data_IF_493314929121
#
_entry.id   IF_493314929121
#
_cell.length_a   1.000
_cell.length_b   1.000
_cell.length_c   1.000
_cell.angle_alpha   90.00
_cell.angle_beta   90.00
_cell.angle_gamma   90.00
#
_symmetry.space_group_name_H-M   'P 1'
#
loop_
_entity.id
_entity.type
_entity.pdbx_description
1 polymer ?
#
# COMPACT_ATOMS: atom_id res chain seq x y z
N UNK A 1 26.58 16.51 -11.60
CA UNK A 1 26.60 16.22 -13.17
C UNK A 1 27.50 15.27 -12.92
N UNK A 2 25.98 14.06 -13.35
CA UNK A 2 26.03 12.54 -13.90
C UNK A 2 25.31 12.57 -14.95
N UNK A 3 26.10 12.08 -15.74
CA UNK A 3 25.55 11.48 -17.03
C UNK A 3 24.81 9.74 -16.96
N UNK A 4 23.82 9.51 -16.72
CA UNK A 4 22.79 8.16 -17.01
C UNK A 4 22.67 7.91 -18.54
N UNK A 5 23.33 6.81 -18.67
CA UNK A 5 23.51 6.40 -20.07
C UNK A 5 22.00 5.96 -20.28
N UNK A 6 21.48 5.87 -21.39
CA UNK A 6 20.28 5.49 -21.26
C UNK A 6 20.32 4.11 -22.46
N UNK A 7 19.79 2.96 -21.88
CA UNK A 7 19.73 1.80 -23.20
C UNK A 7 18.31 1.68 -23.47
N UNK A 8 18.08 1.76 -24.40
CA UNK A 8 16.69 0.86 -25.13
C UNK A 8 16.70 0.30 -25.96
N UNK A 9 15.68 -0.27 -26.02
CA UNK A 9 15.95 -1.91 -26.47
C UNK A 9 16.27 -1.91 -27.68
N UNK A 10 16.25 -1.05 -28.76
CA UNK A 10 16.83 -1.21 -29.85
C UNK A 10 17.74 -0.34 -30.66
N UNK A 11 19.06 0.10 -30.18
CA UNK A 11 20.06 0.61 -30.43
C UNK A 11 20.71 1.73 -31.38
N UNK A 12 19.57 2.57 -31.15
CA UNK A 12 19.79 3.82 -32.20
C UNK A 12 19.50 5.20 -31.42
N UNK A 13 20.76 6.05 -31.04
CA UNK A 13 20.70 7.24 -30.36
C UNK A 13 19.90 8.60 -31.09
N UNK A 14 19.06 8.67 -29.62
CA UNK A 14 18.17 10.21 -30.28
C UNK A 14 18.01 11.06 -29.21
N UNK A 15 18.11 12.34 -29.43
CA UNK A 15 18.87 13.58 -28.76
C UNK A 15 17.53 14.28 -27.92
N UNK A 16 17.90 14.47 -26.53
CA UNK A 16 17.06 15.40 -25.88
C UNK A 16 15.81 16.16 -25.91
N UNK A 17 14.75 15.54 -25.15
CA UNK A 17 13.48 16.18 -25.10
C UNK A 17 13.66 16.52 -23.62
N UNK A 18 12.91 17.69 -23.23
CA UNK A 18 13.09 18.08 -21.95
C UNK A 18 11.94 18.32 -21.09
N UNK A 19 11.46 17.01 -20.38
CA UNK A 19 10.40 17.10 -19.49
C UNK A 19 11.03 16.98 -18.12
N UNK A 20 9.85 17.66 -16.93
CA UNK A 20 10.69 18.30 -16.08
C UNK A 20 10.52 16.63 -14.45
N UNK A 21 11.04 16.97 -14.08
CA UNK A 21 11.46 16.01 -13.08
C UNK A 21 10.12 15.15 -12.20
N UNK A 22 8.92 16.19 -12.25
CA UNK A 22 7.71 15.94 -11.59
C UNK A 22 6.84 14.47 -12.23
N UNK A 23 7.10 14.41 -13.85
CA UNK A 23 6.14 13.18 -14.02
C UNK A 23 7.26 12.35 -13.69
N UNK A 24 8.48 11.65 -13.39
CA UNK A 24 9.10 11.06 -13.78
C UNK A 24 8.80 10.14 -12.02
N UNK A 25 8.72 10.70 -11.00
CA UNK A 25 8.05 10.20 -9.75
C UNK A 25 6.67 9.70 -9.74
N UNK A 26 5.52 10.01 -10.43
CA UNK A 26 4.62 9.81 -10.66
C UNK A 26 4.40 8.35 -11.30
N UNK A 27 5.03 8.05 -12.42
CA UNK A 27 5.58 6.68 -12.58
C UNK A 27 5.92 5.55 -11.94
N UNK A 28 6.98 6.20 -11.41
CA UNK A 28 7.46 5.44 -10.34
C UNK A 28 6.87 5.30 -9.26
N UNK A 29 5.85 6.11 -8.81
CA UNK A 29 4.66 5.52 -7.90
C UNK A 29 3.44 4.69 -8.49
N UNK A 30 3.46 5.10 -9.36
CA UNK A 30 2.59 3.95 -10.48
C UNK A 30 2.80 2.87 -10.44
N UNK A 31 4.29 2.56 -10.64
CA UNK A 31 5.01 1.44 -10.82
C UNK A 31 4.68 -0.13 -9.72
N UNK A 32 5.61 0.97 -8.42
CA UNK A 32 5.42 0.71 -7.30
C UNK A 32 3.97 0.06 -6.53
N UNK A 33 2.68 0.63 -6.82
CA UNK A 33 1.49 0.29 -6.56
C UNK A 33 0.56 -0.46 -7.42
N UNK A 34 0.94 -0.71 -9.04
CA UNK A 34 0.14 -1.37 -9.86
C UNK A 34 0.85 -2.72 -9.87
N UNK A 35 2.50 -3.00 -9.65
CA UNK A 35 3.19 -4.46 -10.45
C UNK A 35 2.90 -5.49 -9.42
N UNK A 36 1.73 -5.29 -8.46
CA UNK A 36 2.00 -6.84 -7.40
C UNK A 36 2.60 -7.47 -7.97
N UNK A 37 3.50 -7.76 -7.47
CA UNK A 37 4.03 -9.24 -7.76
C UNK A 37 3.60 -10.58 -6.76
N UNK A 38 2.37 -10.87 -7.17
CA UNK A 38 1.41 -11.50 -6.53
C UNK A 38 2.28 -13.12 -6.73
N UNK A 39 2.58 -13.65 -5.42
CA UNK A 39 2.01 -14.80 -4.52
C UNK A 39 2.47 -15.76 -5.25
N UNK A 40 3.34 -16.83 -4.20
CA UNK A 40 3.61 -18.66 -5.39
C UNK A 40 5.35 -17.97 -5.00
N UNK A 41 5.25 -17.40 -6.18
CA UNK A 41 7.42 -17.57 -6.22
C UNK A 41 7.76 -16.92 -5.34
N UNK A 42 7.56 -16.14 -4.19
CA UNK A 42 8.53 -15.88 -3.15
C UNK A 42 8.19 -16.61 -2.22
N UNK A 43 6.73 -16.94 -1.91
CA UNK A 43 6.21 -18.14 -0.62
C UNK A 43 6.98 -19.44 -1.08
N UNK A 44 7.46 -19.86 -2.48
CA UNK A 44 8.49 -20.86 -2.46
C UNK A 44 9.67 -20.71 -2.64
N UNK A 45 9.91 -19.35 -2.73
CA UNK A 45 11.95 -18.83 -2.90
C UNK A 45 12.27 -19.40 -1.23
N UNK A 46 11.14 -18.71 -0.33
CA UNK A 46 11.67 -18.50 1.00
C UNK A 46 11.69 -20.00 1.75
N UNK A 47 10.44 -20.86 1.40
CA UNK A 47 10.45 -21.54 1.81
C UNK A 47 11.31 -23.47 1.27
N UNK A 48 12.01 -22.67 0.20
CA UNK A 48 12.64 -23.98 -0.62
C UNK A 48 14.65 -23.16 -0.01
N UNK A 49 14.39 -21.69 0.34
CA UNK A 49 16.35 -21.25 0.87
C UNK A 49 16.33 -22.06 2.27
N UNK A 50 15.32 -22.97 2.72
CA UNK A 50 16.08 -23.80 4.13
C UNK A 50 16.66 -25.28 3.36
N UNK A 51 16.83 -25.65 1.96
CA UNK A 51 16.89 -26.65 1.31
C UNK A 51 18.30 -26.90 0.49
N UNK A 52 18.64 -25.87 0.25
CA UNK A 52 20.06 -25.76 -0.80
C UNK A 52 21.16 -26.20 -0.04
N UNK A 53 21.10 -27.48 0.45
CA UNK A 53 22.56 -28.15 0.99
C UNK A 53 22.94 -28.98 -0.62
N UNK A 54 23.55 -28.73 -1.83
CA UNK A 54 24.32 -29.63 -2.21
C UNK A 54 25.01 -28.22 -3.67
N UNK A 55 26.47 -28.53 -3.55
CA UNK A 55 26.79 -28.18 -4.65
C UNK A 55 26.67 -27.22 -5.98
N UNK A 56 26.99 -25.73 -5.88
CA UNK A 56 28.01 -25.02 -7.14
C UNK A 56 28.25 -23.73 -7.00
N UNK A 57 29.94 -23.66 -6.33
CA UNK A 57 30.47 -22.66 -6.15
C UNK A 57 30.05 -21.32 -7.50
N UNK A 58 29.60 -20.06 -7.14
CA UNK A 58 30.30 -18.66 -7.97
C UNK A 58 29.77 -17.59 -7.01
N UNK A 59 30.47 -17.10 -6.06
CA UNK A 59 30.48 -15.91 -5.58
C UNK A 59 28.78 -15.95 -5.42
N UNK A 60 28.24 -16.76 -3.91
CA UNK A 60 27.26 -15.91 -2.95
C UNK A 60 27.30 -14.70 -2.88
N UNK A 61 26.67 -13.92 -3.79
CA UNK A 61 26.45 -12.71 -2.92
C UNK A 61 25.24 -12.63 -1.86
N UNK A 62 26.39 -12.53 -0.88
CA UNK A 62 25.52 -12.50 0.66
C UNK A 62 24.40 -11.85 0.81
N UNK A 63 23.15 -12.90 0.48
CA UNK A 63 21.85 -12.08 0.61
C UNK A 63 21.75 -10.92 2.19
N UNK A 64 21.78 -9.49 1.78
CA UNK A 64 21.95 -8.59 2.70
C UNK A 64 20.83 -8.79 4.32
N UNK A 65 21.59 -8.67 5.22
CA UNK A 65 20.59 -9.10 6.73
C UNK A 65 19.11 -8.22 6.29
N UNK A 66 17.95 -9.16 6.59
CA UNK A 66 17.06 -8.23 6.68
C UNK A 66 16.65 -6.59 7.64
N UNK A 67 17.04 -5.67 6.01
CA UNK A 67 16.53 -4.63 7.24
C UNK A 67 14.83 -4.16 8.01
N UNK A 68 15.09 -3.40 8.89
CA UNK A 68 13.60 -3.00 9.72
C UNK A 68 12.67 -2.28 7.94
N UNK A 69 13.07 -1.95 7.16
CA UNK A 69 12.21 -1.80 6.02
C UNK A 69 11.95 -2.63 5.45
N UNK A 70 12.59 -3.67 5.19
CA UNK A 70 12.38 -4.91 4.10
C UNK A 70 11.96 -5.81 5.02
N UNK A 71 11.69 -6.45 6.59
CA UNK A 71 10.77 -6.49 7.14
C UNK A 71 9.43 -6.10 7.44
N UNK A 72 9.38 -4.65 8.03
CA UNK A 72 7.74 -4.17 7.69
C UNK A 72 7.03 -3.81 6.09
N UNK A 73 7.85 -4.02 5.29
CA UNK A 73 7.53 -3.77 3.60
C UNK A 73 6.46 -5.55 4.12
N UNK A 74 7.54 -6.53 3.90
CA UNK A 74 6.92 -7.98 4.28
C UNK A 74 5.74 -8.60 4.86
N UNK A 75 6.00 -8.25 5.78
CA UNK A 75 4.75 -8.07 7.09
C UNK A 75 3.48 -7.10 6.72
N UNK A 76 3.83 -5.74 6.01
CA UNK A 76 2.23 -5.38 5.65
C UNK A 76 2.25 -5.91 4.29
N UNK A 77 2.96 -6.09 2.99
CA UNK A 77 2.34 -6.70 1.98
C UNK A 77 1.56 -7.93 2.34
N UNK A 78 1.72 -8.79 3.51
CA UNK A 78 1.29 -10.34 3.34
C UNK A 78 -0.34 -9.73 4.56
N UNK A 79 -0.05 -9.07 5.24
CA UNK A 79 -1.46 -8.30 5.98
C UNK A 79 -2.26 -7.59 4.65
N UNK A 80 -2.29 -6.57 4.31
CA UNK A 80 -2.95 -5.85 2.85
C UNK A 80 -3.52 -6.90 1.43
N UNK A 81 -2.32 -7.92 1.39
CA UNK A 81 -2.94 -8.55 1.14
C UNK A 81 -4.04 -9.67 1.07
N UNK A 82 -4.29 -10.19 2.60
CA UNK A 82 -5.52 -10.93 2.91
C UNK A 82 -6.62 -10.30 3.43
N UNK A 83 -6.26 -9.04 3.79
CA UNK A 83 -7.23 -7.95 4.07
C UNK A 83 -8.56 -7.62 2.49
N UNK A 84 -7.34 -7.42 1.53
CA UNK A 84 -7.91 -7.62 0.23
C UNK A 84 -8.80 -8.76 0.23
N UNK A 85 -8.15 -9.69 -0.15
CA UNK A 85 -8.80 -11.04 -0.03
C UNK A 85 -10.27 -11.57 0.15
N UNK A 86 -10.20 -11.04 1.96
CA UNK A 86 -11.43 -11.04 2.96
C UNK A 86 -12.65 -10.29 2.25
N UNK A 87 -11.72 -8.97 1.68
CA UNK A 87 -12.61 -7.92 1.24
C UNK A 87 -13.40 -8.36 0.39
N UNK A 88 -12.59 -9.02 -0.83
CA UNK A 88 -13.43 -9.43 -2.38
C UNK A 88 -14.23 -10.87 -1.91
N UNK A 89 -13.75 -11.45 -0.71
CA UNK A 89 -15.07 -12.70 -0.43
C UNK A 89 -16.12 -12.53 0.10
N UNK A 90 -15.97 -11.48 1.09
CA UNK A 90 -17.43 -10.53 1.44
C UNK A 90 -18.12 -9.68 0.70
N UNK A 91 -17.57 -9.90 -0.64
CA UNK A 91 -18.82 -9.20 -1.81
C UNK A 91 -18.80 -7.91 -2.12
N UNK A 92 -16.95 -7.36 -2.26
CA UNK A 92 -16.62 -6.04 -2.16
C UNK A 92 -15.80 -6.23 -3.58
N UNK A 93 -16.44 -7.23 -4.62
CA UNK A 93 -15.18 -7.35 -5.65
C UNK A 93 -15.63 -6.37 -6.90
N UNK A 94 -16.18 -5.25 -6.82
CA UNK A 94 -15.75 -4.70 -7.51
C UNK A 94 -14.58 -3.50 -7.16
N UNK A 95 -13.60 -3.68 -6.12
CA UNK A 95 -12.57 -3.37 -5.47
C UNK A 95 -11.42 -4.25 -6.19
N UNK A 96 -10.31 -3.17 -6.58
CA UNK A 96 -9.14 -3.71 -7.75
C UNK A 96 -8.15 -3.77 -7.07
N UNK A 97 -6.72 -4.82 -7.19
CA UNK A 97 -6.01 -4.82 -6.54
C UNK A 97 -5.25 -3.34 -6.67
N UNK A 98 -5.18 -2.56 -7.17
CA UNK A 98 -4.71 -1.43 -7.53
C UNK A 98 -5.47 -0.09 -6.14
N UNK A 99 -6.63 -0.82 -5.73
CA UNK A 99 -7.41 0.16 -4.88
C UNK A 99 -6.57 -0.50 -3.03
N UNK A 100 -5.72 -1.11 -3.20
CA UNK A 100 -4.97 -2.13 -1.58
C UNK A 100 -4.42 -1.18 -1.15
N UNK A 101 -3.15 -0.11 -1.66
CA UNK A 101 -2.48 1.06 -0.91
C UNK A 101 -3.42 2.40 -0.50
N UNK A 102 -4.57 2.21 -1.10
CA UNK A 102 -5.65 3.81 -0.57
C UNK A 102 -6.66 3.30 0.55
N UNK A 103 -6.98 1.79 0.13
CA UNK A 103 -8.63 1.40 1.12
C UNK A 103 -8.51 2.03 2.59
N UNK A 104 -7.54 2.25 2.77
CA UNK A 104 -7.25 2.73 4.48
C UNK A 104 -7.58 4.35 4.36
N UNK A 105 -7.14 4.68 3.65
CA UNK A 105 -7.47 5.82 3.48
C UNK A 105 -8.51 6.84 3.41
N UNK A 106 -9.52 6.37 2.20
CA UNK A 106 -10.61 5.97 1.96
C UNK A 106 -12.34 6.10 2.77
N UNK A 107 -11.67 4.31 3.36
CA UNK A 107 -12.88 3.80 4.02
C UNK A 107 -13.29 4.02 5.79
N UNK A 108 -11.97 5.23 5.92
CA UNK A 108 -11.10 5.07 7.22
C UNK A 108 -11.82 6.42 7.63
N UNK A 109 -11.46 7.86 6.48
CA UNK A 109 -10.92 9.03 6.54
C UNK A 109 -12.32 9.99 6.42
N UNK A 110 -12.50 11.16 7.28
CA UNK A 110 -13.39 12.24 7.28
C UNK A 110 -12.63 13.11 6.27
N UNK A 111 -11.79 12.74 5.01
CA UNK A 111 -11.30 14.37 4.36
C UNK A 111 -11.73 14.78 3.36
N UNK A 112 -10.83 16.06 3.00
CA UNK A 112 -11.55 16.89 1.91
C UNK A 112 -10.55 16.23 0.83
N UNK A 113 -11.46 16.18 -0.15
CA UNK A 113 -10.54 15.46 -1.51
C UNK A 113 -9.22 16.11 -1.71
N UNK A 114 -8.78 17.29 -1.18
CA UNK A 114 -7.87 18.08 -1.54
C UNK A 114 -6.80 17.71 -0.70
N UNK A 115 -7.49 16.75 0.58
CA UNK A 115 -6.46 16.67 1.92
C UNK A 115 -5.88 15.03 1.52
N UNK A 116 -7.01 14.25 0.52
CA UNK A 116 -6.70 13.19 0.55
C UNK A 116 -5.66 12.85 -1.24
N UNK A 117 -5.87 13.84 -1.76
CA UNK A 117 -5.09 14.22 -2.79
C UNK A 117 -3.55 14.71 -1.96
N UNK A 118 -3.42 15.27 -0.83
CA UNK A 118 -1.56 15.50 -0.64
C UNK A 118 -1.89 14.22 0.19
N UNK A 119 -2.13 13.87 1.23
CA UNK A 119 -2.20 12.66 1.60
C UNK A 119 -2.05 11.76 0.87
N UNK A 120 -2.07 11.10 0.39
CA UNK A 120 -1.96 9.82 -1.48
C UNK A 120 -1.15 10.83 -2.36
N UNK A 121 -0.26 11.54 -2.13
CA UNK A 121 0.63 12.18 -2.99
C UNK A 121 0.07 12.41 -4.89
N UNK A 122 -1.33 12.30 -5.06
CA UNK A 122 -2.08 12.39 -5.71
C UNK A 122 -2.27 13.78 -6.42
N UNK A 123 -1.90 13.97 -7.55
CA UNK A 123 -3.12 15.09 -8.51
C UNK A 123 -4.20 15.37 -8.13
N UNK A 124 -4.79 16.55 -7.63
CA UNK A 124 -6.09 16.96 -7.70
C UNK A 124 -7.03 16.19 -8.55
N UNK A 125 -6.93 15.88 -10.03
CA UNK A 125 -7.35 15.21 -11.09
C UNK A 125 -7.67 13.65 -10.95
N UNK A 126 -6.59 13.11 -10.48
CA UNK A 126 -6.17 11.80 -9.87
C UNK A 126 -7.00 11.05 -8.67
N UNK A 127 -7.28 12.36 -7.43
CA UNK A 127 -7.47 12.35 -6.61
C UNK A 127 -9.41 12.45 -6.59
N UNK A 128 -10.06 13.42 -7.52
CA UNK A 128 -11.16 13.53 -7.86
C UNK A 128 -11.45 12.17 -8.74
N UNK A 129 -10.94 11.57 -9.63
CA UNK A 129 -11.49 10.62 -10.39
C UNK A 129 -11.59 9.23 -9.53
N UNK A 130 -10.15 8.94 -8.38
CA UNK A 130 -10.60 7.83 -7.71
C UNK A 130 -12.02 8.42 -6.84
N UNK A 131 -12.41 9.96 -6.24
CA UNK A 131 -13.63 9.60 -5.16
C UNK A 131 -14.17 9.60 -6.03
N UNK A 132 -15.06 9.91 -7.32
CA UNK A 132 -15.81 9.62 -8.26
C UNK A 132 -16.34 8.10 -8.19
N UNK A 133 -15.32 7.61 -8.74
CA UNK A 133 -15.05 5.45 -8.65
C UNK A 133 -15.84 5.61 -7.22
N UNK A 134 -15.33 5.28 -6.49
CA UNK A 134 -15.81 5.19 -4.90
C UNK A 134 -16.92 5.87 -4.43
N UNK A 135 -17.72 7.25 -4.95
CA UNK A 135 -19.02 7.47 -4.79
C UNK A 135 -19.58 6.78 -5.69
N UNK A 136 -19.31 6.57 -7.36
CA UNK A 136 -20.07 5.84 -8.28
C UNK A 136 -20.40 4.36 -7.68
N UNK A 137 -19.98 3.59 -7.03
CA UNK A 137 -19.41 2.39 -6.22
C UNK A 137 -20.45 2.45 -4.78
N UNK A 138 -20.58 3.65 -4.55
CA UNK A 138 -21.47 3.74 -2.93
C UNK A 138 -20.73 3.56 -2.32
N UNK A 139 -18.99 3.09 -1.87
CA UNK A 139 -18.98 3.53 -0.51
C UNK A 139 -18.60 4.98 0.48
N UNK A 140 -18.89 5.66 -0.50
CA UNK A 140 -18.35 6.76 -0.18
C UNK A 140 -19.45 7.81 -0.14
N UNK A 141 -19.41 8.89 -0.22
CA UNK A 141 -20.24 10.23 -0.34
C UNK A 141 -19.76 11.46 -0.14
N UNK A 142 -20.27 12.88 -1.18
CA UNK A 142 -19.53 14.31 -0.71
C UNK A 142 -20.69 14.57 0.07
N UNK A 143 -20.40 15.17 1.56
CA UNK A 143 -21.03 16.31 2.45
C UNK A 143 -20.50 17.60 2.23
N UNK A 144 -21.48 18.61 2.31
CA UNK A 144 -21.36 20.00 2.73
C UNK A 144 -19.97 19.93 3.98
N UNK A 145 -19.32 20.55 4.65
CA UNK A 145 -18.40 20.58 5.46
C UNK A 145 -18.81 21.70 5.95
N UNK A 146 -19.13 21.24 7.72
CA UNK A 146 -19.57 21.93 8.62
C UNK A 146 -19.08 22.96 8.76
N UNK A 147 -17.31 23.24 8.59
CA UNK A 147 -16.33 23.99 9.29
C UNK A 147 -16.53 25.07 7.80
N UNK A 148 -16.55 24.52 6.55
CA UNK A 148 -16.03 25.56 5.74
C UNK A 148 -17.58 25.01 4.60
N UNK A 149 -18.52 25.65 4.39
CA UNK A 149 -19.63 25.56 3.46
C UNK A 149 -19.50 25.63 2.26
N UNK A 150 -18.39 26.11 2.01
CA UNK A 150 -17.62 25.81 -0.05
C UNK A 150 -16.77 24.71 -0.39
N UNK A 151 -16.78 23.93 0.82
CA UNK A 151 -15.68 22.37 0.58
C UNK A 151 -16.63 21.51 1.09
N UNK A 152 -16.40 20.18 0.53
CA UNK A 152 -16.88 18.86 1.04
C UNK A 152 -15.74 18.32 1.17
N UNK A 153 -16.71 17.20 2.17
CA UNK A 153 -16.15 15.74 2.53
C UNK A 153 -16.33 14.88 2.48
N UNK A 154 -15.20 13.99 2.59
CA UNK A 154 -15.57 12.25 2.03
C UNK A 154 -16.14 11.74 3.53
N UNK A 155 -17.45 11.17 2.89
CA UNK A 155 -18.10 10.62 4.14
C UNK A 155 -18.62 9.05 3.90
N UNK A 156 -17.91 7.83 4.61
CA UNK A 156 -18.20 6.67 4.50
C UNK A 156 -19.69 6.55 4.38
N UNK A 157 -20.49 5.56 3.23
CA UNK A 157 -21.51 5.23 3.20
C UNK A 157 -22.17 3.80 4.23
N UNK A 158 -23.16 3.24 4.36
CA UNK A 158 -23.65 1.80 5.27
C UNK A 158 -22.24 1.19 4.11
N UNK A 159 -22.93 1.11 2.51
CA UNK A 159 -21.31 0.11 2.05
C UNK A 159 -19.59 -0.03 2.31
N UNK A 160 -19.09 1.96 2.66
CA UNK A 160 -18.46 2.35 3.00
C UNK A 160 -17.51 1.38 4.30
N UNK A 161 -19.13 2.03 5.45
CA UNK A 161 -18.61 1.10 6.73
C UNK A 161 -18.25 -0.31 6.78
N UNK A 162 -19.66 -1.09 6.12
CA UNK A 162 -19.43 -2.26 5.98
C UNK A 162 -17.88 -2.95 5.66
N UNK A 163 -17.51 -2.31 4.73
CA UNK A 163 -16.08 -2.10 4.06
C UNK A 163 -15.05 -2.41 5.24
N UNK A 164 -15.06 -1.01 5.55
CA UNK A 164 -13.75 -0.67 6.79
C UNK A 164 -13.94 -1.78 7.78
N UNK A 165 -15.71 -1.88 8.88
CA UNK A 165 -15.22 -3.43 9.44
C UNK A 165 -14.62 -4.09 9.00
N UNK A 166 -15.40 -4.69 7.79
CA UNK A 166 -14.63 -5.99 7.12
C UNK A 166 -13.15 -6.44 7.05
N UNK A 167 -12.49 -4.77 6.45
CA UNK A 167 -10.85 -4.81 6.60
C UNK A 167 -10.26 -4.52 7.97
N UNK A 168 -10.88 -4.15 8.83
CA UNK A 168 -10.45 -4.17 10.43
C UNK A 168 -10.65 -5.50 10.93
N UNK A 169 -11.59 -6.05 10.85
CA UNK A 169 -11.22 -7.93 11.14
C UNK A 169 -10.42 -8.42 10.55
N UNK A 170 -10.55 -8.33 9.79
CA UNK A 170 -9.55 -9.07 9.00
C UNK A 170 -8.24 -8.66 9.46
N UNK A 171 -7.69 -7.50 9.86
CA UNK A 171 -6.28 -7.15 10.28
C UNK A 171 -6.57 -7.13 11.71
N UNK A 172 -7.47 -7.53 12.54
CA UNK A 172 -7.37 -7.97 13.91
C UNK A 172 -7.31 -9.86 13.67
N UNK A 173 -7.13 -10.12 12.96
CA UNK A 173 -7.35 -11.89 12.68
C UNK A 173 -6.05 -12.09 12.25
N UNK A 174 -5.45 -11.13 11.63
CA UNK A 174 -3.47 -11.26 11.52
C UNK A 174 -3.06 -11.24 12.41
N UNK A 175 -3.14 -10.10 13.62
CA UNK A 175 -2.82 -9.66 14.56
C UNK A 175 -2.59 -10.92 15.47
N UNK A 176 -3.83 -11.51 15.92
CA UNK A 176 -4.32 -12.47 16.56
C UNK A 176 -3.45 -14.22 15.95
N UNK A 177 -3.35 -14.17 15.41
CA UNK A 177 -2.27 -15.50 14.50
C UNK A 177 -0.72 -15.10 14.60
N UNK A 178 -0.54 -13.73 14.60
CA UNK A 178 1.00 -12.90 14.74
C UNK A 178 1.19 -13.11 16.38
N UNK A 179 0.33 -12.88 17.02
CA UNK A 179 0.34 -13.26 18.40
C UNK A 179 -0.06 -14.16 18.91
N UNK A 180 -0.04 -15.83 18.71
CA UNK A 180 -0.17 -16.88 18.76
C UNK A 180 1.64 -17.35 17.84
N UNK A 181 2.20 -16.78 16.84
CA UNK A 181 3.23 -17.42 16.85
C UNK A 181 4.43 -16.69 17.09
N UNK A 182 4.38 -15.36 17.83
CA UNK A 182 5.60 -14.98 18.23
C UNK A 182 5.16 -15.07 20.28
N UNK A 183 3.96 -15.65 20.58
CA UNK A 183 3.50 -15.07 21.76
C UNK A 183 3.27 -13.95 22.40
N UNK A 184 1.93 -14.06 23.21
CA UNK A 184 1.24 -12.87 23.82
C UNK A 184 2.40 -11.56 24.25
N UNK A 185 3.14 -11.68 24.68
CA UNK A 185 3.69 -10.59 25.72
C UNK A 185 4.80 -10.10 24.45
N UNK A 186 5.23 -10.45 23.81
CA UNK A 186 6.21 -10.31 22.74
C UNK A 186 5.40 -9.26 21.19
N UNK A 187 4.29 -10.04 21.38
CA UNK A 187 3.70 -9.26 20.49
C UNK A 187 2.67 -7.93 20.90
N UNK A 188 2.12 -8.26 22.17
CA UNK A 188 1.70 -6.39 23.09
C UNK A 188 3.38 -5.67 23.02
N UNK A 189 4.18 -5.99 23.32
CA UNK A 189 5.21 -5.40 23.08
C UNK A 189 5.90 -4.15 21.79
N UNK A 190 5.36 -5.72 20.36
CA UNK A 190 5.76 -5.21 19.26
C UNK A 190 4.97 -3.98 19.32
N UNK A 191 3.35 -3.87 19.33
CA UNK A 191 2.03 -3.44 18.77
C UNK A 191 2.55 -2.01 19.93
N UNK A 192 2.87 -1.93 21.31
CA UNK A 192 3.14 -0.83 22.07
C UNK A 192 4.10 -0.13 21.49
N UNK A 193 5.32 -0.76 20.51
CA UNK A 193 6.63 -0.21 20.02
C UNK A 193 5.77 0.75 18.94
N UNK A 194 5.28 0.20 17.88
CA UNK A 194 4.71 0.50 16.75
C UNK A 194 3.51 1.66 16.97
N UNK A 195 2.66 1.32 17.69
CA UNK A 195 1.71 2.48 18.71
C UNK A 195 2.81 4.05 19.33
N UNK A 196 4.01 3.55 19.84
CA UNK A 196 4.75 5.00 19.52
C UNK A 196 5.22 5.42 18.89
N UNK A 197 5.54 4.51 17.60
CA UNK A 197 6.46 4.99 16.40
C UNK A 197 5.40 6.14 15.55
N UNK A 198 4.32 5.24 15.75
CA UNK A 198 2.65 6.08 14.30
C UNK A 198 2.24 7.36 15.54
N UNK A 199 2.64 7.31 17.06
CA UNK A 199 2.12 8.52 17.68
C UNK A 199 3.15 9.64 17.26
N UNK A 200 4.43 9.51 17.08
CA UNK A 200 5.34 10.47 16.87
C UNK A 200 5.76 10.85 15.47
N UNK A 201 5.17 10.25 14.53
CA UNK A 201 4.72 10.28 13.36
C UNK A 201 3.64 11.62 13.06
N UNK A 202 2.65 11.46 13.67
CA UNK A 202 1.08 12.26 13.87
C UNK A 202 1.42 13.70 14.60
N UNK A 203 2.90 13.81 15.41
CA UNK A 203 2.69 14.99 16.42
C UNK A 203 3.58 16.05 15.55
N UNK A 204 3.92 15.98 14.20
CA UNK A 204 4.91 16.99 13.51
C UNK A 204 3.73 17.51 12.37
#
# INVERSE_FOLDING_TARGET
>A
MLDVIGIDADGARGVAGHLGGDVLLDQFLHALLIHGASSMVVRQAVRNSMLYRTGMSSATRAVPPLTVGSMLRSAWTELIDEVFENLVAAGFDDLRPIHRPILRDLLVSNLRPSELAARLRLSKQAANDLVREFESNGYITLEPDPDDGRAKRIVATQRGRQASDTAQESSNAVGRRWAELVGEERYAVFEEVLHAIVAADGAQ
#
